data_IF_443650428939
#
_entry.id   IF_443650428939
#
_cell.length_a   1.000
_cell.length_b   1.000
_cell.length_c   1.000
_cell.angle_alpha   90.00
_cell.angle_beta   90.00
_cell.angle_gamma   90.00
#
_symmetry.space_group_name_H-M   'P 1'
#
loop_
_entity.id
_entity.type
_entity.pdbx_description
1 polymer ?
#
# COMPACT_ATOMS: atom_id res chain seq x y z
N UNK A 1 19.18 -1.51 6.44
CA UNK A 1 18.05 -1.07 6.20
C UNK A 1 17.53 -0.90 4.59
N UNK A 2 16.98 -1.85 4.05
CA UNK A 2 16.58 -1.89 2.73
C UNK A 2 15.26 -1.20 2.61
N UNK A 3 14.21 -0.91 1.72
CA UNK A 3 13.24 -0.13 1.90
C UNK A 3 12.34 -0.52 0.29
N UNK A 4 10.98 -1.16 0.70
CA UNK A 4 10.40 -1.84 -0.04
C UNK A 4 8.78 -0.35 -0.16
N UNK A 5 8.85 -0.32 -1.11
CA UNK A 5 7.46 0.43 -1.06
C UNK A 5 6.18 -0.64 -1.99
N UNK A 6 4.99 -0.63 -1.96
CA UNK A 6 3.91 -1.32 -2.43
C UNK A 6 3.10 -0.23 -2.40
N UNK A 7 2.71 0.18 -3.78
CA UNK A 7 2.20 1.13 -4.12
C UNK A 7 0.68 0.44 -5.27
N UNK A 8 -0.21 1.25 -5.50
CA UNK A 8 -1.19 0.22 -6.62
C UNK A 8 -2.48 0.48 -7.13
N UNK A 9 -2.55 0.07 -8.22
CA UNK A 9 -3.78 1.35 -8.85
C UNK A 9 -5.19 1.95 -8.17
N UNK A 10 -5.64 1.76 -7.07
CA UNK A 10 -6.59 2.03 -6.58
C UNK A 10 -6.68 1.16 -5.17
N UNK A 11 -7.93 1.66 -4.29
CA UNK A 11 -7.90 0.67 -2.89
C UNK A 11 -8.13 -0.97 -2.86
N UNK A 12 -7.95 -1.31 -1.84
CA UNK A 12 -8.46 -2.88 -2.30
C UNK A 12 -7.69 -4.05 -3.26
N UNK A 13 -6.41 -3.45 -4.13
CA UNK A 13 -6.03 -4.12 -5.03
C UNK A 13 -5.20 -4.79 -4.09
N UNK A 14 -5.55 -5.24 -3.12
CA UNK A 14 -4.19 -6.16 -2.26
C UNK A 14 -2.94 -6.08 -1.83
N UNK A 15 -3.12 -4.46 -1.59
CA UNK A 15 -1.35 -3.88 -1.33
C UNK A 15 -0.88 -4.35 0.45
N UNK A 16 -2.16 -4.46 1.14
CA UNK A 16 -1.78 -4.87 2.71
C UNK A 16 -1.17 -6.50 2.90
N UNK A 17 -2.45 -7.21 2.22
CA UNK A 17 -2.10 -8.47 2.11
C UNK A 17 -0.64 -9.01 1.79
N UNK A 18 -0.38 -8.25 0.32
CA UNK A 18 1.28 -8.72 0.10
C UNK A 18 2.14 -8.02 0.65
N UNK A 19 1.97 -6.86 1.46
CA UNK A 19 2.59 -6.36 2.43
C UNK A 19 3.01 -7.53 3.46
N UNK A 20 2.00 -8.00 4.45
CA UNK A 20 1.97 -9.02 5.25
C UNK A 20 2.54 -9.94 5.03
N UNK A 21 2.14 -11.14 3.61
CA UNK A 21 2.90 -11.76 3.12
C UNK A 21 4.31 -11.86 2.81
N UNK A 22 4.78 -10.57 2.49
CA UNK A 22 6.43 -10.23 2.14
C UNK A 22 6.77 -10.52 3.83
N UNK A 23 5.90 -9.38 4.55
CA UNK A 23 7.10 -9.32 5.93
C UNK A 23 6.89 -10.56 6.64
N UNK A 24 6.27 -11.73 6.27
CA UNK A 24 6.04 -12.99 6.80
C UNK A 24 6.83 -14.34 6.22
N UNK A 25 7.56 -13.96 4.70
CA UNK A 25 8.68 -14.69 3.93
C UNK A 25 10.07 -14.24 4.04
N UNK A 26 9.82 -12.98 4.41
CA UNK A 26 11.57 -11.84 4.37
C UNK A 26 12.02 -12.48 5.66
N UNK A 27 13.03 -13.45 5.80
CA UNK A 27 13.70 -13.55 6.85
C UNK A 27 14.93 -12.46 7.19
N UNK A 28 14.38 -11.69 8.49
CA UNK A 28 14.82 -11.29 8.67
C UNK A 28 14.37 -10.00 10.08
N UNK A 29 14.70 -8.94 10.33
CA UNK A 29 13.91 -8.19 11.44
C UNK A 29 13.84 -7.03 10.28
N UNK A 30 11.86 -7.02 9.83
CA UNK A 30 10.88 -6.30 8.82
C UNK A 30 9.82 -6.16 9.82
N UNK A 31 9.59 -4.46 9.54
CA UNK A 31 8.90 -3.84 9.95
C UNK A 31 7.58 -3.13 8.64
N UNK A 32 6.36 -3.75 8.97
CA UNK A 32 5.20 -3.15 7.61
C UNK A 32 4.49 -1.62 8.13
N UNK A 33 4.70 -0.73 7.16
CA UNK A 33 4.43 0.33 7.85
C UNK A 33 3.09 1.02 6.81
N UNK A 34 2.27 1.54 7.07
CA UNK A 34 1.06 2.02 5.82
C UNK A 34 0.94 3.53 6.24
N UNK A 35 1.08 4.18 4.69
CA UNK A 35 0.79 5.93 4.97
C UNK A 35 -0.65 6.02 4.28
N UNK A 36 -1.26 6.61 4.88
CA UNK A 36 -2.52 6.80 4.48
C UNK A 36 -3.49 7.37 5.58
N UNK A 37 -5.03 7.80 5.20
CA UNK A 37 -5.88 8.02 6.13
C UNK A 37 -7.28 6.80 6.85
N UNK A 38 -6.20 5.88 7.00
CA UNK A 38 -6.97 5.35 7.90
C UNK A 38 -7.05 5.55 9.51
N UNK A 39 -8.32 4.41 9.90
CA UNK A 39 -8.06 4.56 11.33
C UNK A 39 -7.54 3.51 11.63
N UNK A 40 -6.61 3.43 12.86
CA UNK A 40 -5.90 2.19 13.57
C UNK A 40 -6.39 1.43 14.11
N UNK A 41 -6.33 -0.08 14.14
CA UNK A 41 -6.89 -0.92 13.93
C UNK A 41 -6.86 -1.85 15.00
N UNK A 42 -5.43 -1.64 15.49
CA UNK A 42 -4.69 -2.60 15.99
C UNK A 42 -3.89 -3.87 15.27
N UNK A 43 -3.61 -3.80 14.02
CA UNK A 43 -3.19 -4.44 13.14
C UNK A 43 -1.71 -4.23 13.41
N UNK A 44 -0.63 -5.18 12.99
CA UNK A 44 0.37 -5.54 12.87
C UNK A 44 1.09 -4.86 11.97
N UNK A 45 0.70 -4.26 11.13
CA UNK A 45 1.10 -2.65 10.55
C UNK A 45 1.05 -1.30 11.09
N UNK A 46 2.37 -0.58 11.33
CA UNK A 46 2.20 0.32 11.94
C UNK A 46 1.26 1.18 10.70
N UNK A 47 0.40 2.02 11.45
CA UNK A 47 -0.62 3.18 10.32
C UNK A 47 0.41 4.62 11.07
N UNK A 48 0.58 5.50 9.72
CA UNK A 48 0.98 7.22 9.59
C UNK A 48 -0.02 7.50 8.65
N UNK A 49 -0.41 8.43 8.98
CA UNK A 49 -1.01 9.38 8.46
C UNK A 49 -0.56 10.55 7.59
N UNK A 50 0.81 10.93 7.31
CA UNK A 50 1.53 11.86 6.13
C UNK A 50 2.99 10.89 5.49
N UNK A 51 2.78 11.17 4.90
CA UNK A 51 4.31 11.16 3.98
C UNK A 51 5.98 11.89 4.75
N UNK A 52 5.01 12.66 5.56
CA UNK A 52 6.16 13.80 6.60
C UNK A 52 6.67 12.60 7.96
N UNK A 53 5.42 12.29 8.59
CA UNK A 53 5.83 11.14 9.43
C UNK A 53 6.20 9.88 8.99
N UNK A 54 6.28 9.38 7.96
CA UNK A 54 6.60 7.78 7.26
C UNK A 54 8.34 8.21 6.85
N UNK A 55 8.78 9.81 6.66
CA UNK A 55 10.15 10.52 6.23
C UNK A 55 10.75 10.53 7.51
N UNK A 56 10.42 10.62 8.59
CA UNK A 56 10.85 10.68 10.02
C UNK A 56 11.25 9.30 10.63
N UNK A 57 10.09 8.39 10.56
CA UNK A 57 10.20 7.23 11.01
C UNK A 57 11.47 6.30 9.54
N UNK A 58 11.56 6.18 8.86
CA UNK A 58 12.54 6.09 7.91
C UNK A 58 14.07 6.45 8.26
N UNK A 59 14.16 7.91 8.94
CA UNK A 59 15.18 8.34 9.28
C UNK A 59 15.87 7.50 10.35
N UNK A 60 14.80 7.18 11.40
CA UNK A 60 14.85 6.74 12.74
C UNK A 60 15.40 5.23 12.40
N UNK A 61 14.68 4.91 11.81
CA UNK A 61 15.01 3.28 11.68
C UNK A 61 16.26 3.04 11.34
N UNK A 62 16.84 3.98 10.37
CA UNK A 62 18.23 3.99 9.32
C UNK A 62 19.15 4.30 10.56
N UNK A 63 18.49 4.92 11.19
CA UNK A 63 19.82 5.27 12.39
C UNK A 63 19.85 4.31 13.56
N UNK A 64 18.91 3.60 13.99
CA UNK A 64 19.05 2.56 14.78
C UNK A 64 19.61 1.14 14.17
N UNK A 65 19.43 1.29 12.90
CA UNK A 65 20.80 -0.04 12.61
C UNK A 65 19.65 -1.66 12.71
N UNK A 66 18.19 -1.33 13.49
CA UNK A 66 17.53 -2.51 13.80
C UNK A 66 16.50 -3.73 12.72
N UNK A 67 16.30 -2.65 11.94
CA UNK A 67 15.64 -3.52 10.75
C UNK A 67 16.62 -3.57 9.62
N UNK A 68 16.52 -4.59 8.92
CA UNK A 68 17.05 -5.07 7.75
C UNK A 68 16.05 -4.35 6.62
N UNK A 69 14.94 -4.84 6.61
CA UNK A 69 14.01 -4.70 5.79
C UNK A 69 12.58 -3.33 6.69
N UNK A 70 12.20 -2.33 5.58
CA UNK A 70 11.30 -1.87 6.20
C UNK A 70 10.13 -1.92 5.07
N UNK A 71 9.26 -2.33 5.12
CA UNK A 71 7.80 -2.32 3.89
C UNK A 71 6.98 -0.69 3.95
N UNK A 72 6.44 -0.58 3.09
CA UNK A 72 5.92 0.85 2.86
C UNK A 72 4.61 1.03 2.40
N UNK A 73 3.47 0.47 2.34
CA UNK A 73 2.52 0.47 1.91
C UNK A 73 2.14 2.20 1.32
N UNK A 74 1.60 2.57 0.61
CA UNK A 74 1.71 3.70 -0.07
C UNK A 74 1.94 4.35 -1.60
N UNK A 75 0.35 4.74 -2.10
CA UNK A 75 0.76 5.74 -2.77
C UNK A 75 1.30 6.91 -3.39
N UNK A 76 1.48 7.67 -2.13
CA UNK A 76 1.94 8.75 -2.40
C UNK A 76 3.63 9.26 -1.77
N UNK A 77 3.99 7.96 -1.38
CA UNK A 77 5.65 8.20 -0.71
C UNK A 77 6.28 8.67 -2.07
N UNK A 78 6.00 7.67 -2.55
CA UNK A 78 6.93 8.01 -4.14
C UNK A 78 7.08 8.85 -4.79
N UNK A 79 6.09 10.05 -4.17
CA UNK A 79 6.54 10.94 -4.76
C UNK A 79 7.62 12.15 -4.14
N UNK A 80 8.12 11.99 -3.02
CA UNK A 80 9.30 12.47 -2.29
C UNK A 80 9.88 11.46 -1.77
N UNK A 81 9.82 10.54 -1.72
CA UNK A 81 10.72 9.10 -1.47
C UNK A 81 11.06 7.90 -2.56
N UNK A 82 12.49 7.76 -2.51
CA UNK A 82 13.13 7.09 -3.68
C UNK A 82 13.18 5.48 -2.68
N UNK A 83 12.49 4.24 -3.00
CA UNK A 83 12.90 3.02 -2.35
C UNK A 83 13.87 2.36 -2.77
N UNK A 84 14.62 1.29 -2.24
CA UNK A 84 15.30 0.06 -2.85
C UNK A 84 14.58 -0.43 -3.89
N UNK A 85 13.38 -1.07 -3.28
CA UNK A 85 12.63 -1.67 -4.38
C UNK A 85 10.71 -1.53 -4.45
N UNK A 86 10.70 -1.20 -5.43
CA UNK A 86 8.85 -0.63 -5.46
C UNK A 86 8.30 -1.73 -6.18
N UNK A 87 7.40 -2.41 -5.65
CA UNK A 87 5.52 -3.26 -6.19
C UNK A 87 4.88 -2.22 -6.20
N UNK A 88 4.79 -2.17 -7.85
CA UNK A 88 3.36 -1.88 -8.10
C UNK A 88 1.63 -2.91 -8.82
N UNK A 89 1.16 -2.54 -7.84
CA UNK A 89 -0.22 -3.70 -7.97
C UNK A 89 -0.58 -3.04 -8.72
N UNK A 90 -0.67 -3.73 -10.12
CA UNK A 90 -2.25 -3.36 -11.48
C UNK A 90 -3.37 -3.35 -11.00
N UNK A 91 -4.48 -2.38 -11.13
CA UNK A 91 -5.80 -2.95 -11.21
C UNK A 91 -6.32 -3.45 -12.01
N UNK A 92 -7.19 -4.19 -12.40
CA UNK A 92 -8.11 -4.67 -13.56
C UNK A 92 -9.18 -3.09 -13.34
N UNK A 93 -9.82 -3.19 -14.64
CA UNK A 93 -11.24 -1.62 -14.95
C UNK A 93 -12.00 -2.11 -13.83
N UNK A 94 -12.13 -0.61 -13.16
CA UNK A 94 -13.05 -0.38 -12.35
C UNK A 94 -14.43 -1.26 -12.75
N UNK A 95 -14.80 -1.70 -11.37
CA UNK A 95 -16.09 -2.33 -11.64
C UNK A 95 -17.54 -1.31 -11.95
N UNK A 96 -16.73 -0.06 -11.78
CA UNK A 96 -17.83 1.38 -12.08
C UNK A 96 -18.48 0.97 -13.79
N UNK A 97 -17.75 1.09 -14.72
CA UNK A 97 -18.00 0.71 -16.49
C UNK A 97 -18.76 -0.82 -16.39
N UNK A 98 -19.06 -1.53 -15.40
CA UNK A 98 -19.55 -2.65 -15.73
C UNK A 98 -21.04 -2.89 -15.24
N UNK A 99 -21.08 -1.61 -14.41
CA UNK A 99 -22.96 -1.29 -13.75
C UNK A 99 -23.46 -0.02 -14.72
N UNK A 100 -22.48 0.73 -16.13
CA UNK A 100 -23.35 1.13 -16.52
C UNK A 100 -23.93 0.42 -18.01
N UNK A 101 -23.28 -0.65 -18.33
CA UNK A 101 -23.70 -1.84 -19.06
C UNK A 101 -25.32 -2.13 -19.00
N UNK A 102 -25.45 -2.57 -17.41
CA UNK A 102 -26.43 -3.00 -16.90
C UNK A 102 -28.05 -2.12 -17.31
N UNK A 103 -27.56 -0.72 -17.31
CA UNK A 103 -28.79 0.32 -17.31
C UNK A 103 -29.59 0.81 -18.90
N UNK A 104 -29.44 -0.23 -19.74
CA UNK A 104 -30.06 0.05 -21.20
C UNK A 104 -31.53 -0.02 -20.97
N UNK A 105 -32.47 0.39 -21.00
CA UNK A 105 -33.96 -0.19 -20.51
C UNK A 105 -33.77 -0.70 -21.58
N UNK A 106 -34.68 -2.14 -21.65
CA UNK A 106 -35.38 -3.04 -22.37
C UNK A 106 -36.47 -2.05 -23.15
N UNK A 107 -36.21 -1.93 -24.56
CA UNK A 107 -37.38 -1.37 -25.42
C UNK A 107 -38.32 -1.78 -25.62
N UNK A 108 -39.75 -1.66 -24.80
CA UNK A 108 -40.93 -1.82 -25.17
C UNK A 108 -40.94 -2.83 -26.33
N UNK A 109 -41.70 -3.31 -26.34
CA UNK A 109 -42.51 -4.08 -28.04
C UNK A 109 -43.78 -3.32 -27.59
N UNK A 110 -43.89 -3.07 -29.06
CA UNK A 110 -45.44 -2.49 -29.24
C UNK A 110 -46.35 -3.15 -30.25
#
# INVERSE_FOLDING_TARGET
MRTIVIAGAHRAVGKTTLGRKLKAQLSGRTELVKVGHGIDKGKEELLLHSTAEAGRLIADRRRQGSLDYLIIESNAILRSFTPDFCIFIEGGKPQQEQAAKKMQPKKSAK
#
